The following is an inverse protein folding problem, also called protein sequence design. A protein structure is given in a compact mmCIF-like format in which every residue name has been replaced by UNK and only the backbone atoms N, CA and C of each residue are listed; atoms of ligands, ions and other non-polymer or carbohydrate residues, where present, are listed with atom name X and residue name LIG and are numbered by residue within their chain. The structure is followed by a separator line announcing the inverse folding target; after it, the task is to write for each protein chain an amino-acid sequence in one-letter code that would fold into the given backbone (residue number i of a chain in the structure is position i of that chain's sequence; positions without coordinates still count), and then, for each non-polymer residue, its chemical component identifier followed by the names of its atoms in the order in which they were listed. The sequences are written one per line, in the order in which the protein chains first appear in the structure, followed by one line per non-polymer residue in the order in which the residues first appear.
data_IF_764247116432
#
_entry.id   IF_764247116432
#
_cell.length_a   1.000
_cell.length_b   1.000
_cell.length_c   1.000
_cell.angle_alpha   90.00
_cell.angle_beta   90.00
_cell.angle_gamma   90.00
#
_symmetry.space_group_name_H-M   'P 1'
#
loop_
_entity.id
_entity.type
_entity.pdbx_description
1 polymer ?
#
# COMPACT_ATOMS: atom_id res chain seq x y z
N UNK A 1 6.87 -20.74 6.24
CA UNK A 1 7.12 -18.96 7.60
C UNK A 1 6.32 -18.98 8.25
N UNK A 2 5.94 -17.93 9.52
CA UNK A 2 4.91 -18.08 10.58
C UNK A 2 4.48 -19.18 11.01
N UNK A 3 4.98 -20.44 11.40
CA UNK A 3 4.73 -21.83 11.62
C UNK A 3 3.21 -21.92 10.83
N UNK A 4 3.32 -22.11 9.41
CA UNK A 4 2.56 -22.45 8.58
C UNK A 4 1.74 -21.86 7.46
N UNK A 5 1.66 -20.29 8.17
CA UNK A 5 0.35 -19.31 8.10
C UNK A 5 1.56 -18.38 6.64
N UNK A 6 2.57 -18.72 6.54
CA UNK A 6 3.57 -17.77 5.73
C UNK A 6 3.59 -16.26 5.71
N UNK A 7 4.57 -15.93 4.55
CA UNK A 7 5.08 -14.24 4.85
C UNK A 7 4.16 -13.60 4.19
N UNK A 8 3.88 -12.17 4.64
CA UNK A 8 3.46 -11.04 4.12
C UNK A 8 4.31 -10.45 3.63
N UNK A 9 4.30 -10.27 1.91
CA UNK A 9 5.33 -9.74 1.47
C UNK A 9 4.62 -8.59 0.60
N UNK A 10 5.12 -7.10 0.70
CA UNK A 10 4.63 -6.17 -0.12
C UNK A 10 6.01 -5.82 -1.00
N UNK A 11 5.59 -5.31 -2.28
CA UNK A 11 6.56 -4.66 -2.87
C UNK A 11 6.14 -3.55 -3.39
N UNK A 12 7.51 -2.64 -3.76
CA UNK A 12 6.69 -1.72 -4.47
C UNK A 12 6.21 -2.05 -5.71
N UNK A 13 5.93 -1.08 -6.58
CA UNK A 13 5.02 -1.33 -7.92
C UNK A 13 6.17 -1.13 -8.81
N UNK A 14 6.96 -0.04 -8.61
CA UNK A 14 7.76 0.80 -9.62
C UNK A 14 7.90 2.02 -9.80
N UNK A 15 8.53 2.86 -10.07
CA UNK A 15 8.82 4.59 -10.64
C UNK A 15 8.99 4.83 -11.82
N UNK A 16 8.77 3.80 -13.05
CA UNK A 16 8.93 4.42 -14.49
C UNK A 16 7.95 4.49 -14.88
N UNK A 17 6.51 4.74 -14.11
CA UNK A 17 5.48 5.03 -15.28
C UNK A 17 5.08 4.00 -15.92
N UNK A 18 5.22 2.85 -15.73
CA UNK A 18 5.06 1.47 -16.97
C UNK A 18 4.39 0.34 -15.93
N UNK A 19 4.15 -0.35 -17.65
CA UNK A 19 3.46 -1.55 -16.66
C UNK A 19 4.31 -2.91 -15.87
N UNK A 20 3.74 -2.72 -14.79
CA UNK A 20 4.08 -3.46 -13.83
C UNK A 20 3.78 -5.09 -13.98
N UNK A 21 3.29 -5.63 -14.99
CA UNK A 21 3.41 -6.88 -15.15
C UNK A 21 5.14 -7.72 -15.82
N UNK A 22 5.86 -6.38 -16.27
CA UNK A 22 7.54 -6.64 -16.77
C UNK A 22 8.36 -6.35 -15.97
N UNK A 23 8.28 -6.44 -14.18
CA UNK A 23 8.75 -6.24 -13.15
C UNK A 23 7.97 -8.27 -12.75
N UNK A 24 9.25 -8.71 -12.26
CA UNK A 24 8.60 -10.40 -11.75
C UNK A 24 8.89 -10.48 -10.79
N UNK A 25 8.93 -9.61 -9.81
CA UNK A 25 8.91 -9.35 -8.57
C UNK A 25 7.72 -8.66 -8.31
N UNK A 26 7.13 -7.40 -8.88
CA UNK A 26 6.22 -7.17 -8.87
C UNK A 26 4.94 -7.76 -8.83
N UNK A 27 5.21 -8.38 -10.30
CA UNK A 27 4.06 -9.73 -10.64
C UNK A 27 3.86 -10.19 -10.40
N UNK A 28 4.38 -10.93 -9.50
CA UNK A 28 3.86 -11.93 -8.56
C UNK A 28 2.77 -12.14 -7.56
N UNK A 29 1.67 -12.88 -8.00
CA UNK A 29 0.76 -12.84 -7.55
C UNK A 29 0.51 -13.22 -5.79
N UNK A 30 1.83 -13.49 -5.28
CA UNK A 30 2.29 -14.30 -3.93
C UNK A 30 2.51 -12.91 -3.47
N UNK A 31 3.12 -11.79 -3.96
CA UNK A 31 3.72 -10.32 -3.33
C UNK A 31 1.93 -9.24 -3.39
N UNK A 32 2.15 -8.46 -2.56
CA UNK A 32 1.02 -6.85 -2.62
C UNK A 32 2.01 -6.36 -3.19
N UNK A 33 2.34 -6.05 -4.72
CA UNK A 33 2.55 -4.92 -5.78
C UNK A 33 1.73 -3.55 -5.10
N UNK A 34 2.64 -2.63 -4.72
CA UNK A 34 2.27 -1.18 -4.09
C UNK A 34 2.22 0.15 -5.05
N UNK A 35 1.44 0.33 -5.14
CA UNK A 35 0.94 1.53 -6.21
C UNK A 35 0.96 2.84 -5.26
N UNK A 36 1.42 4.04 -5.37
CA UNK A 36 1.52 5.27 -5.09
C UNK A 36 0.30 6.09 -5.13
N UNK A 37 -0.29 6.73 -4.08
CA UNK A 37 -0.94 7.98 -4.57
C UNK A 37 -0.96 8.88 -3.85
N UNK A 38 -1.04 10.62 -4.20
CA UNK A 38 -1.16 11.72 -3.34
C UNK A 38 -2.03 11.94 -2.38
N UNK A 39 -1.26 13.17 -1.79
CA UNK A 39 -2.81 13.67 -0.77
C UNK A 39 -3.57 14.38 -1.23
N UNK A 40 -3.78 14.33 -2.78
CA UNK A 40 -5.38 14.52 -3.52
C UNK A 40 -5.76 13.25 -3.77
N UNK A 41 -5.55 12.38 -3.47
CA UNK A 41 -6.42 11.25 -3.80
C UNK A 41 -5.90 10.84 -5.51
N UNK A 42 -5.02 10.82 -6.30
CA UNK A 42 -4.71 11.25 -7.59
C UNK A 42 -3.12 9.92 -7.39
N UNK A 43 -3.05 9.41 -8.44
CA UNK A 43 -2.04 8.30 -8.31
C UNK A 43 -1.04 9.31 -8.60
N UNK A 44 0.36 8.74 -8.18
CA UNK A 44 1.72 9.65 -8.27
C UNK A 44 1.98 9.93 -10.05
N UNK A 45 2.73 10.29 -10.18
CA UNK A 45 2.70 10.41 -11.91
C UNK A 45 3.70 9.29 -12.03
N UNK A 46 4.83 9.23 -10.86
CA UNK A 46 5.75 8.18 -11.37
C UNK A 46 5.28 6.29 -11.29
N UNK A 47 4.23 6.42 -10.87
CA UNK A 47 3.94 4.84 -10.12
C UNK A 47 3.79 4.26 -11.50
N UNK A 48 4.13 3.26 -11.18
CA UNK A 48 3.74 1.92 -11.91
C UNK A 48 2.36 1.77 -11.98
N UNK A 49 1.74 0.91 -13.14
CA UNK A 49 0.24 0.70 -13.27
C UNK A 49 0.25 -0.94 -13.77
N UNK A 50 -0.98 -1.08 -13.91
CA UNK A 50 -1.05 -2.65 -14.48
C UNK A 50 -1.99 -3.43 -13.45
N UNK A 51 -2.55 -4.76 -13.75
CA UNK A 51 -3.07 -5.77 -13.39
C UNK A 51 -2.93 -6.36 -11.86
N UNK A 52 -1.62 -6.85 -11.80
CA UNK A 52 -0.82 -7.22 -10.80
C UNK A 52 -0.77 -6.02 -9.49
N UNK A 53 -1.33 -4.39 -9.67
CA UNK A 53 -1.12 -3.96 -8.86
C UNK A 53 -2.19 -4.04 -7.72
N UNK A 54 -1.64 -4.06 -6.31
CA UNK A 54 -2.65 -4.88 -5.64
C UNK A 54 -3.49 -3.80 -4.39
N UNK A 55 -2.59 -2.97 -4.32
CA UNK A 55 -3.23 -1.59 -3.80
C UNK A 55 -2.54 -0.68 -3.75
N UNK A 56 -3.07 0.66 -3.48
CA UNK A 56 -2.27 2.06 -3.43
C UNK A 56 -1.92 2.31 -1.51
N UNK A 57 -1.14 3.10 -1.66
CA UNK A 57 -0.68 4.16 -0.37
C UNK A 57 0.01 5.50 -0.59
N UNK A 58 -0.17 6.51 0.18
CA UNK A 58 0.00 7.60 0.42
C UNK A 58 2.02 7.87 -0.12
N UNK A 59 2.19 8.96 -0.85
CA UNK A 59 3.81 8.83 -0.99
C UNK A 59 4.00 10.36 -1.54
N UNK A 60 5.13 10.51 -1.96
CA UNK A 60 5.20 12.32 -2.49
C UNK A 60 4.72 12.11 -4.02
N UNK A 61 4.68 13.36 -4.91
CA UNK A 61 4.56 13.55 -6.06
C UNK A 61 5.16 15.25 -6.83
N UNK A 62 4.95 15.37 -7.80
CA UNK A 62 4.91 15.98 -8.33
C UNK A 62 3.48 16.68 -9.75
N UNK A 63 3.42 17.49 -8.87
CA UNK A 63 2.46 18.59 -10.87
C UNK A 63 3.04 18.57 -12.28
N UNK A 64 2.17 17.83 -13.19
CA UNK A 64 2.48 17.88 -14.26
C UNK A 64 1.72 18.55 -15.19
N UNK A 65 1.73 19.58 -15.79
CA UNK A 65 0.81 20.30 -16.64
C UNK A 65 0.75 19.49 -17.89
N UNK A 66 1.45 19.44 -18.45
CA UNK A 66 0.89 18.55 -19.44
C UNK A 66 0.26 17.81 -19.81
N UNK A 67 -0.05 16.36 -18.43
CA UNK A 67 -0.81 15.46 -18.30
C UNK A 67 -2.30 15.99 -17.08
N UNK A 68 -1.98 17.50 -17.37
CA UNK A 68 -3.40 18.22 -16.09
C UNK A 68 -3.26 17.69 -14.70
N UNK A 69 -1.96 16.86 -13.90
CA UNK A 69 -1.92 16.30 -13.00
C UNK A 69 -1.32 17.36 -11.92
N UNK A 70 -2.18 17.69 -10.85
CA UNK A 70 -2.02 18.46 -9.71
C UNK A 70 -1.05 18.28 -9.35
N UNK A 71 -0.58 19.49 -8.67
CA UNK A 71 0.26 19.66 -7.44
C UNK A 71 -0.31 19.06 -6.31
N UNK A 72 1.01 18.09 -5.87
CA UNK A 72 1.01 17.92 -4.67
C UNK A 72 0.81 19.04 -3.45
N UNK A 73 0.00 18.78 -2.07
CA UNK A 73 -0.21 19.83 -1.21
C UNK A 73 1.04 19.87 -0.28
N UNK A 74 1.73 18.51 -0.10
CA UNK A 74 2.69 18.02 0.52
C UNK A 74 3.81 17.30 -0.20
N UNK A 75 5.20 17.51 0.38
CA UNK A 75 6.27 17.00 -0.22
C UNK A 75 6.50 15.49 -0.38
N UNK A 76 6.31 15.24 0.34
CA UNK A 76 6.27 13.38 0.27
C UNK A 76 6.11 13.26 1.54
N UNK A 77 6.31 11.89 2.46
CA UNK A 77 6.56 11.72 3.48
C UNK A 77 7.32 11.89 4.60
N UNK A 78 7.18 12.10 5.57
CA UNK A 78 7.46 12.37 6.84
C UNK A 78 8.19 11.05 7.20
N UNK A 79 9.72 10.95 7.52
CA UNK A 79 10.04 9.71 8.07
C UNK A 79 11.63 9.89 8.48
N UNK A 80 12.32 9.40 10.14
CA UNK A 80 13.97 8.95 9.71
C UNK A 80 14.46 8.83 8.52
N UNK A 81 15.55 9.70 9.00
CA UNK A 81 16.50 9.96 7.78
C UNK A 81 18.34 9.36 7.97
N UNK A 82 19.12 8.92 7.62
CA UNK A 82 20.32 8.91 7.67
C UNK A 82 20.83 10.20 8.22
N UNK A 83 21.65 9.71 9.81
CA UNK A 83 22.39 10.63 10.48
C UNK A 83 23.22 11.70 9.79
N UNK A 84 22.86 12.71 10.25
CA UNK A 84 23.55 14.11 9.90
C UNK A 84 24.02 14.20 8.30
N UNK A 85 25.43 14.49 7.82
CA UNK A 85 25.48 14.85 6.58
C UNK A 85 24.99 14.11 5.07
N UNK A 86 25.43 12.85 5.75
CA UNK A 86 24.34 11.49 4.66
C UNK A 86 23.26 11.14 4.36
N UNK A 87 22.11 11.91 4.84
CA UNK A 87 21.05 12.18 4.80
C UNK A 87 20.52 13.33 3.67
N UNK A 88 19.40 13.45 3.75
CA UNK A 88 18.53 14.43 2.96
C UNK A 88 18.52 15.67 3.71
N UNK A 89 18.17 15.29 4.54
CA UNK A 89 18.55 16.79 5.73
C UNK A 89 19.92 16.54 6.30
N UNK A 90 20.39 17.56 6.44
CA UNK A 90 22.14 17.68 6.85
C UNK A 90 22.40 17.99 8.36
N UNK A 91 20.68 18.80 9.06
CA UNK A 91 20.70 19.66 9.89
C UNK A 91 19.69 18.88 11.02
N UNK A 92 19.49 17.18 10.27
CA UNK A 92 18.37 16.70 11.57
C UNK A 92 18.78 14.67 10.79
N UNK A 93 17.73 14.22 11.83
CA UNK A 93 18.23 12.51 11.40
C UNK A 93 16.08 12.47 11.13
N UNK A 94 15.95 13.65 10.19
CA UNK A 94 14.68 13.23 9.53
C UNK A 94 14.39 14.33 8.16
N UNK A 95 13.60 13.51 7.36
CA UNK A 95 13.23 13.73 5.94
C UNK A 95 11.42 14.59 6.00
N UNK A 96 10.85 15.35 5.25
CA UNK A 96 9.49 14.90 5.11
C UNK A 96 9.73 15.02 3.28
N UNK A 97 10.35 14.37 2.45
CA UNK A 97 10.56 14.62 1.08
C UNK A 97 10.73 13.14 0.61
N UNK A 98 10.42 12.07 1.47
CA UNK A 98 10.52 10.74 1.40
C UNK A 98 9.37 10.09 0.25
N UNK A 99 9.96 8.90 -0.41
CA UNK A 99 9.04 8.98 -2.03
C UNK A 99 8.98 8.00 -2.60
N UNK A 100 8.31 8.04 -3.71
CA UNK A 100 8.12 6.91 -4.78
C UNK A 100 7.21 5.72 -4.26
N UNK A 101 7.01 4.62 -4.35
CA UNK A 101 5.99 3.43 -4.09
C UNK A 101 6.66 2.82 -3.82
N UNK A 102 8.28 3.06 -3.36
CA UNK A 102 9.39 2.67 -2.02
C UNK A 102 8.59 3.33 -1.23
N UNK A 103 8.22 4.18 -0.84
CA UNK A 103 7.42 4.97 0.47
C UNK A 103 6.28 4.43 0.68
N UNK A 104 5.37 4.10 -0.09
CA UNK A 104 3.98 3.27 -0.19
C UNK A 104 4.39 1.90 0.01
N UNK A 105 5.15 1.58 -0.19
CA UNK A 105 5.36 -0.03 -0.01
C UNK A 105 5.31 -0.34 1.65
N UNK A 106 6.59 0.37 2.65
CA UNK A 106 6.59 -0.07 4.11
C UNK A 106 5.01 0.86 4.78
N UNK A 107 4.34 1.63 4.31
CA UNK A 107 2.81 1.96 4.74
C UNK A 107 2.42 1.11 4.54
N UNK A 108 2.06 0.17 3.85
CA UNK A 108 1.30 -0.98 3.28
C UNK A 108 2.01 -2.52 4.17
N UNK A 109 3.15 -2.34 4.70
CA UNK A 109 3.98 -3.36 5.25
C UNK A 109 3.35 -2.92 6.57
N UNK A 110 3.33 -1.99 7.29
CA UNK A 110 3.23 -1.55 8.97
C UNK A 110 1.50 -1.54 8.71
N UNK A 111 0.39 -1.50 8.07
CA UNK A 111 -0.86 -1.95 8.13
C UNK A 111 -0.98 -3.40 8.30
N UNK A 112 -0.06 -4.37 7.28
CA UNK A 112 -0.34 -5.79 7.40
C UNK A 112 0.54 -6.18 9.25
N UNK A 113 1.20 -5.48 9.41
CA UNK A 113 1.64 -5.77 10.66
C UNK A 113 0.89 -5.57 12.13
N UNK A 114 -0.10 -4.04 11.80
CA UNK A 114 -1.33 -3.95 12.42
C UNK A 114 -2.28 -4.70 12.25
N UNK A 115 -2.39 -5.44 11.53
CA UNK A 115 -3.44 -6.58 10.87
C UNK A 115 -3.10 -7.60 12.01
N UNK A 116 -1.78 -8.19 12.03
CA UNK A 116 -1.25 -9.18 12.64
C UNK A 116 -0.73 -9.23 13.97
N UNK A 117 -1.15 -8.03 14.39
CA UNK A 117 -1.00 -7.98 16.35
C UNK A 117 -2.16 -8.03 16.77
N UNK A 118 -3.26 -7.78 16.32
CA UNK A 118 -4.63 -8.24 16.87
C UNK A 118 -4.92 -9.25 16.42
N UNK A 119 -4.60 -10.08 15.20
CA UNK A 119 -5.17 -11.18 14.55
C UNK A 119 -3.69 -12.30 14.39
N UNK A 120 -2.76 -12.65 14.90
CA UNK A 120 -1.82 -13.42 14.53
C UNK A 120 -1.50 -14.70 14.55
N UNK A 121 -3.08 -15.31 13.81
CA UNK A 121 -3.18 -16.39 13.78
C UNK A 121 -3.93 -16.33 12.46
N UNK A 122 -3.57 -15.65 11.42
CA UNK A 122 -3.89 -15.36 10.23
C UNK A 122 -2.57 -15.54 8.74
N UNK A 123 -3.61 -16.08 7.86
CA UNK A 123 -2.24 -16.69 6.79
C UNK A 123 -2.00 -15.58 6.14
N UNK A 124 -1.12 -15.40 5.10
CA UNK A 124 -0.77 -14.45 4.00
C UNK A 124 -1.72 -13.82 3.10
N UNK A 125 -2.57 -14.98 2.76
CA UNK A 125 -3.48 -14.67 2.17
C UNK A 125 -4.26 -14.53 2.73
N UNK A 126 -4.65 -14.14 3.76
CA UNK A 126 -5.53 -13.76 4.81
C UNK A 126 -5.65 -12.32 4.50
N UNK A 127 -4.58 -12.06 5.33
CA UNK A 127 -3.85 -10.23 5.70
C UNK A 127 -3.73 -9.53 4.35
N UNK A 128 -3.86 -10.34 3.17
CA UNK A 128 -3.59 -9.80 1.65
C UNK A 128 -5.15 -9.58 1.09
N UNK A 129 -6.15 -10.20 1.30
CA UNK A 129 -7.67 -10.19 1.15
C UNK A 129 -8.19 -9.25 2.32
N UNK A 130 -7.97 -9.22 3.51
CA UNK A 130 -8.24 -7.90 4.55
C UNK A 130 -7.79 -6.85 4.09
N UNK A 131 -6.81 -6.75 3.19
CA UNK A 131 -5.96 -5.21 2.85
C UNK A 131 -7.10 -5.01 1.63
N UNK A 132 -7.55 -5.76 0.80
CA UNK A 132 -8.09 -5.68 -0.75
C UNK A 132 -9.20 -5.43 0.11
N UNK A 133 -10.26 -5.67 0.55
CA UNK A 133 -12.13 -5.57 1.26
C UNK A 133 -11.73 -4.24 1.64
N UNK A 134 -10.71 -3.87 2.74
CA UNK A 134 -10.61 -2.76 3.23
C UNK A 134 -10.37 -1.62 3.42
N UNK A 135 -10.06 -1.18 1.39
CA UNK A 135 -9.36 0.00 0.63
C UNK A 135 -10.69 0.49 0.27
N UNK A 136 -10.21 1.76 0.51
CA UNK A 136 -10.75 2.90 0.06
C UNK A 136 -10.57 3.14 -1.57
N UNK A 137 -11.94 3.06 -2.50
CA UNK A 137 -11.99 3.40 -3.67
C UNK A 137 -11.64 4.98 -4.13
N UNK A 138 -10.22 5.52 -4.11
CA UNK A 138 -10.03 7.11 -4.80
C UNK A 138 -10.53 7.11 -6.00
N UNK A 139 -10.18 8.45 -6.11
CA UNK A 139 -10.46 8.72 -8.33
C UNK A 139 -10.94 8.08 -8.93
N UNK A 140 -12.58 7.63 -8.46
CA UNK A 140 -13.50 6.97 -9.15
C UNK A 140 -13.91 7.07 -10.53
N UNK A 141 -13.78 8.33 -10.61
CA UNK A 141 -13.97 8.80 -12.08
C UNK A 141 -12.98 8.54 -12.88
N UNK A 142 -11.67 8.87 -12.73
CA UNK A 142 -10.07 8.79 -13.10
C UNK A 142 -9.44 6.74 -12.90
N UNK A 143 -9.85 6.43 -11.85
CA UNK A 143 -9.16 5.29 -11.50
C UNK A 143 -9.19 3.94 -12.75
N UNK A 144 -10.43 3.95 -13.27
CA UNK A 144 -10.41 2.82 -14.04
C UNK A 144 -11.06 1.95 -13.35
N UNK A 145 -12.08 1.62 -12.60
CA UNK A 145 -12.51 0.07 -11.54
C UNK A 145 -12.97 -0.19 -12.19
N UNK A 146 -12.81 -1.75 -12.50
CA UNK A 146 -13.65 -2.99 -13.31
C UNK A 146 -14.85 -3.33 -12.24
N UNK A 147 -15.52 -3.67 -13.01
CA UNK A 147 -16.73 -4.79 -11.86
C UNK A 147 -16.42 -5.40 -10.92
N UNK A 148 -14.94 -6.54 -10.86
CA UNK A 148 -14.73 -6.33 -9.39
C UNK A 148 -13.96 -5.38 -8.37
N UNK A 149 -13.87 -4.32 -8.82
CA UNK A 149 -13.99 -3.25 -7.55
C UNK A 149 -12.19 -2.78 -7.74
N UNK A 150 -11.63 -3.07 -8.61
CA UNK A 150 -9.65 -3.58 -8.93
C UNK A 150 -9.43 -2.20 -9.92
N UNK A 151 -8.74 -1.85 -9.92
CA UNK A 151 -7.83 -0.29 -10.53
C UNK A 151 -6.84 -0.95 -11.15
N UNK A 152 -6.50 -0.24 -12.35
CA UNK A 152 -4.85 -0.80 -13.18
C UNK A 152 -4.02 0.51 -12.08
N UNK A 153 -4.64 1.30 -11.75
CA UNK A 153 -3.62 2.66 -11.08
C UNK A 153 -3.54 2.25 -9.27
N UNK A 154 -4.87 1.80 -8.87
CA UNK A 154 -4.92 1.67 -7.46
C UNK A 154 -5.08 0.33 -6.97
N UNK A 155 -5.33 -0.57 -7.52
CA UNK A 155 -5.40 -1.82 -7.59
C UNK A 155 -6.56 -2.44 -6.83
N UNK A 156 -6.92 -2.39 -5.54
CA UNK A 156 -8.41 -2.50 -5.29
C UNK A 156 -8.65 -1.14 -4.40
N UNK A 157 -7.36 -0.31 -4.18
CA UNK A 157 -7.54 1.29 -4.15
C UNK A 157 -6.95 1.35 -2.49
N UNK A 158 -6.91 3.00 -2.09
CA UNK A 158 -5.83 3.05 -1.05
C UNK A 158 -6.57 2.75 0.10
N UNK A 159 -5.31 1.59 0.83
CA UNK A 159 -5.51 1.18 2.14
C UNK A 159 -5.98 1.81 3.41
N UNK A 160 -7.02 1.40 3.87
CA UNK A 160 -7.07 2.22 5.30
C UNK A 160 -7.25 0.90 5.98
N UNK A 161 -5.99 1.14 7.33
CA UNK A 161 -6.03 0.59 8.04
C UNK A 161 -7.08 0.40 8.95
N UNK A 162 -7.82 1.71 10.07
CA UNK A 162 -8.64 0.97 10.95
C UNK A 162 -9.48 -0.17 10.00
N UNK A 163 -10.45 0.28 8.80
CA UNK A 163 -11.13 -0.97 8.24
C UNK A 163 -9.83 -2.11 8.64
N UNK A 164 -9.02 -2.41 8.27
CA UNK A 164 -8.62 -3.35 7.93
C UNK A 164 -8.06 -4.02 9.70
N UNK A 165 -7.95 -3.40 10.47
CA UNK A 165 -7.64 -3.78 11.71
C UNK A 165 -9.34 -4.18 12.58
N UNK A 166 -9.87 -3.49 12.08
CA UNK A 166 -11.69 -3.64 12.87
C UNK A 166 -11.84 -5.39 12.40
N UNK A 167 -11.90 -5.55 11.06
CA UNK A 167 -11.92 -7.01 9.77
C UNK A 167 -11.42 -7.73 10.64
N UNK A 168 -10.10 -7.47 11.03
CA UNK A 168 -9.31 -8.54 11.41
C UNK A 168 -9.58 -9.06 13.21
N UNK A 169 -10.01 -8.07 13.82
CA UNK A 169 -10.64 -8.32 15.31
C UNK A 169 -12.04 -9.01 15.31
N UNK A 170 -13.05 -8.56 14.27
CA UNK A 170 -13.63 -9.59 14.40
C UNK A 170 -13.50 -10.55 13.60
N UNK A 171 -12.80 -10.93 12.71
CA UNK A 171 -12.57 -12.63 12.29
C UNK A 171 -11.62 -13.35 13.82
N UNK A 172 -11.12 -12.87 14.44
CA UNK A 172 -10.52 -12.98 16.19
C UNK A 172 -11.53 -13.47 16.73
N UNK A 173 -12.47 -12.47 17.13
CA UNK A 173 -13.55 -12.83 18.26
C UNK A 173 -14.37 -13.67 17.57
N UNK A 174 -14.99 -13.92 16.25
CA UNK A 174 -15.69 -14.86 15.61
C UNK A 174 -14.58 -16.42 15.96
N UNK A 175 -13.85 -17.00 15.74
CA UNK A 175 -12.98 -17.76 15.92
C UNK A 175 -12.93 -18.38 17.26
N UNK A 176 -12.81 -17.24 18.41
CA UNK A 176 -12.23 -17.91 19.53
C UNK A 176 -13.71 -18.54 20.13
N UNK A 177 -15.07 -17.37 19.80
CA UNK A 177 -16.16 -17.76 20.24
C UNK A 177 -16.56 -19.35 19.47
N UNK A 178 -16.16 -19.63 18.42
CA UNK A 178 -16.17 -20.76 18.01
C UNK A 178 -15.39 -21.85 18.49
N UNK A 179 -14.60 -21.77 19.45
CA UNK A 179 -13.73 -22.77 20.35
C UNK A 179 -13.64 -22.56 21.50
N UNK A 180 -14.72 -21.99 21.86
CA UNK A 180 -15.31 -22.00 23.39
C UNK A 180 -16.78 -22.86 23.26
N UNK A 181 -17.34 -23.35 22.02
CA UNK A 181 -18.33 -23.93 21.71
C UNK A 181 -17.96 -25.53 21.35
N UNK A 182 -16.61 -26.18 21.33
CA UNK A 182 -16.50 -26.93 21.38
C UNK A 182 -15.71 -27.51 22.29
#
# INVERSE_FOLDING_TARGET
GRGGRGCVITFAAGNGNEDCRFDGYASCQKVMAVAACNDNGKRCIYSDYGKEIWCSFPSSDLGYEPFEHPEPRTPGLFTTDRTGKPGYNPEGDYTDSFGGTSGSCPGVAGTAALILSVNPGLTWKQVKQLIRDSCDKIDTEGGNYDPDGHSIFYGFGRVNAEKAVIMALSLKTASDQRRKQR
#
